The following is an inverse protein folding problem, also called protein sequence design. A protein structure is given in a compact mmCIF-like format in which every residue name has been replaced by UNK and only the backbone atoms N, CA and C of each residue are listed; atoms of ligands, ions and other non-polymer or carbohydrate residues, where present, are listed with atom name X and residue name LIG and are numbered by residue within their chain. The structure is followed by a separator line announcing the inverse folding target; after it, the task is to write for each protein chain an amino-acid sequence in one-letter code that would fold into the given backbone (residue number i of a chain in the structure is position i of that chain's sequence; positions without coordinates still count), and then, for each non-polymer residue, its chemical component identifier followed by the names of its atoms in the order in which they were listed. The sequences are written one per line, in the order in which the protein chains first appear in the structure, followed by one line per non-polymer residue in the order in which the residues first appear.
data_IF_866366022679
#
_entry.id   IF_866366022679
#
_cell.length_a   1.000
_cell.length_b   1.000
_cell.length_c   1.000
_cell.angle_alpha   90.00
_cell.angle_beta   90.00
_cell.angle_gamma   90.00
#
_symmetry.space_group_name_H-M   'P 1'
#
loop_
_entity.id
_entity.type
_entity.pdbx_description
1 polymer ?
#
# COMPACT_ATOMS: atom_id res chain seq x y z
N UNK A 1 -26.17 23.24 45.85
CA UNK A 1 -25.33 22.08 45.64
C UNK A 1 -25.59 21.34 44.20
N UNK A 2 -25.00 21.79 43.20
CA UNK A 2 -25.37 21.10 41.72
C UNK A 2 -25.10 20.24 41.80
N UNK A 3 -26.33 18.93 41.50
CA UNK A 3 -26.46 17.61 41.30
C UNK A 3 -26.56 17.55 39.86
N UNK A 4 -24.95 17.52 39.78
CA UNK A 4 -24.59 16.94 38.41
C UNK A 4 -25.27 15.73 37.37
N UNK A 5 -25.76 16.57 36.44
CA UNK A 5 -27.03 15.74 35.51
C UNK A 5 -26.23 14.29 35.14
N UNK A 6 -26.69 13.25 35.54
CA UNK A 6 -26.39 12.22 35.30
C UNK A 6 -26.38 11.65 34.12
N UNK A 7 -25.57 11.72 33.08
CA UNK A 7 -26.00 11.38 31.60
C UNK A 7 -26.69 10.08 31.43
N UNK A 8 -27.53 10.48 30.86
CA UNK A 8 -28.49 9.40 30.07
C UNK A 8 -28.13 7.94 29.57
N UNK A 9 -28.46 7.12 30.11
CA UNK A 9 -28.01 5.46 29.33
C UNK A 9 -28.19 5.77 27.76
N UNK A 10 -28.72 6.75 27.41
CA UNK A 10 -29.32 6.95 25.74
C UNK A 10 -27.28 7.94 25.32
N UNK A 11 -27.19 9.09 26.36
CA UNK A 11 -25.74 9.20 25.91
C UNK A 11 -24.99 8.50 25.86
N UNK A 12 -24.87 7.90 26.83
CA UNK A 12 -23.68 6.86 26.82
C UNK A 12 -23.12 6.10 25.57
N UNK A 13 -24.81 5.63 24.94
CA UNK A 13 -24.40 5.04 23.92
C UNK A 13 -24.04 5.58 22.87
N UNK A 14 -25.08 6.73 22.65
CA UNK A 14 -24.59 7.71 21.42
C UNK A 14 -22.95 8.13 21.51
N UNK A 15 -22.35 8.45 22.68
CA UNK A 15 -21.15 8.38 22.88
C UNK A 15 -20.20 7.48 22.39
N UNK A 16 -20.29 6.31 22.57
CA UNK A 16 -19.83 5.29 22.66
C UNK A 16 -19.61 4.59 20.83
N UNK A 17 -20.90 4.77 20.82
CA UNK A 17 -20.99 4.82 19.00
C UNK A 17 -19.71 5.82 18.31
N UNK A 18 -20.08 6.87 18.70
CA UNK A 18 -19.07 8.41 18.00
C UNK A 18 -18.01 7.66 18.39
N UNK A 19 -17.49 7.23 19.30
CA UNK A 19 -16.03 7.05 19.54
C UNK A 19 -16.06 5.91 18.58
N UNK A 20 -16.78 4.60 18.52
CA UNK A 20 -16.39 3.40 17.77
C UNK A 20 -16.42 4.11 16.21
N UNK A 21 -17.08 5.10 15.80
CA UNK A 21 -16.95 5.83 14.38
C UNK A 21 -15.76 6.27 14.12
N UNK A 22 -15.13 6.89 15.21
CA UNK A 22 -13.97 7.72 14.78
C UNK A 22 -12.82 6.74 14.83
N UNK A 23 -12.87 5.99 15.73
CA UNK A 23 -11.74 4.45 14.99
C UNK A 23 -12.22 3.77 14.33
N UNK A 24 -12.88 3.51 13.47
CA UNK A 24 -13.16 3.25 11.80
C UNK A 24 -12.31 3.77 10.97
N UNK A 25 -13.16 5.53 11.14
CA UNK A 25 -12.57 5.92 10.57
C UNK A 25 -10.90 6.28 10.24
N UNK A 26 -10.23 6.19 11.38
CA UNK A 26 -8.93 6.21 11.76
C UNK A 26 -8.39 4.79 11.08
N UNK A 27 -8.58 3.73 10.91
CA UNK A 27 -8.16 2.69 10.78
C UNK A 27 -8.45 2.45 9.32
N UNK A 28 -9.64 3.11 8.79
CA UNK A 28 -9.98 3.31 7.15
C UNK A 28 -8.49 4.33 6.41
N UNK A 29 -7.93 5.41 7.39
CA UNK A 29 -7.45 6.17 6.83
C UNK A 29 -5.65 5.63 6.79
N UNK A 30 -5.86 4.93 8.23
CA UNK A 30 -4.48 4.13 7.71
C UNK A 30 -4.32 2.75 6.96
N UNK A 31 -5.61 1.88 6.80
CA UNK A 31 -5.13 1.61 5.74
C UNK A 31 -5.20 1.79 4.49
N UNK A 32 -6.02 3.28 4.04
CA UNK A 32 -5.24 4.07 2.79
C UNK A 32 -3.58 3.86 2.93
N UNK A 33 -3.46 4.47 3.47
CA UNK A 33 -1.88 4.66 3.37
C UNK A 33 -1.09 3.95 3.02
N UNK A 34 -1.35 2.49 4.00
CA UNK A 34 -1.21 1.05 3.85
C UNK A 34 -0.70 0.63 2.77
N UNK A 35 -2.11 0.56 1.50
CA UNK A 35 -2.17 1.02 0.25
C UNK A 35 -1.06 0.94 -0.66
N UNK A 36 -1.20 2.64 -0.07
CA UNK A 36 -0.04 3.52 -1.13
C UNK A 36 1.44 3.26 -0.68
N UNK A 37 1.76 3.15 0.35
CA UNK A 37 2.91 1.99 0.62
C UNK A 37 3.48 0.85 0.38
N UNK A 38 2.41 -0.08 -0.10
CA UNK A 38 2.42 -0.94 -0.58
C UNK A 38 2.50 -0.94 -2.45
N UNK A 39 2.21 -0.13 -2.76
CA UNK A 39 2.23 0.41 -3.99
C UNK A 39 3.31 0.58 -4.18
N UNK A 40 4.23 1.20 -3.69
CA UNK A 40 5.64 2.26 -3.60
C UNK A 40 6.83 0.79 -3.28
N UNK A 41 6.46 0.00 -2.64
CA UNK A 41 7.38 -1.25 -2.53
C UNK A 41 7.07 -2.09 -3.47
N UNK A 42 5.90 -2.53 -3.94
CA UNK A 42 5.89 -3.13 -5.85
C UNK A 42 6.76 -2.23 -6.37
N UNK A 43 6.41 -1.06 -7.01
CA UNK A 43 7.76 -0.10 -8.14
C UNK A 43 8.73 -0.09 -7.96
N UNK A 44 9.42 -0.07 -6.34
CA UNK A 44 10.84 -0.59 -6.01
C UNK A 44 11.06 -1.47 -6.35
N UNK A 45 10.73 -2.69 -6.22
CA UNK A 45 10.55 -4.07 -6.34
C UNK A 45 11.01 -4.10 -7.97
N UNK A 46 9.82 -3.76 -8.99
CA UNK A 46 9.82 -3.59 -10.09
C UNK A 46 11.07 -2.91 -10.70
N UNK A 47 11.89 -1.62 -10.07
CA UNK A 47 12.90 -1.20 -10.24
C UNK A 47 13.71 -1.56 -10.68
N UNK A 48 14.43 -2.30 -9.17
CA UNK A 48 15.77 -3.52 -8.73
C UNK A 48 15.50 -4.40 -9.54
N UNK A 49 14.52 -4.92 -9.52
CA UNK A 49 14.58 -6.46 -10.61
C UNK A 49 15.24 -5.66 -12.59
N UNK A 50 14.66 -4.76 -12.94
CA UNK A 50 15.11 -4.23 -14.13
C UNK A 50 16.51 -3.63 -14.13
N UNK A 51 16.94 -3.19 -12.68
CA UNK A 51 18.44 -2.64 -13.03
C UNK A 51 19.41 -3.71 -12.66
N UNK A 52 19.02 -5.20 -11.96
CA UNK A 52 19.60 -6.56 -12.40
C UNK A 52 19.89 -7.06 -13.73
N UNK A 53 18.59 -6.90 -13.86
CA UNK A 53 18.64 -7.52 -15.58
C UNK A 53 19.27 -6.33 -16.77
N UNK A 54 19.51 -5.19 -16.29
CA UNK A 54 20.16 -4.15 -17.15
C UNK A 54 21.73 -4.61 -16.74
N UNK A 55 21.92 -4.82 -15.76
CA UNK A 55 23.43 -4.48 -15.39
C UNK A 55 24.10 -6.41 -15.91
N UNK A 56 22.97 -7.13 -15.82
CA UNK A 56 23.26 -8.23 -16.82
C UNK A 56 23.68 -8.15 -18.32
N UNK A 57 22.86 -7.44 -18.62
CA UNK A 57 22.73 -7.14 -20.14
C UNK A 57 23.65 -6.05 -20.67
N UNK A 58 24.34 -5.62 -19.37
CA UNK A 58 25.73 -4.39 -19.81
C UNK A 58 26.68 -4.93 -20.11
N UNK A 59 26.91 -6.42 -19.12
CA UNK A 59 27.82 -7.30 -18.70
C UNK A 59 28.31 -8.35 -20.00
N UNK A 60 26.91 -8.66 -20.75
CA UNK A 60 27.16 -9.13 -21.40
C UNK A 60 26.80 -8.36 -22.82
N UNK A 61 27.43 -7.93 -22.82
CA UNK A 61 26.93 -6.05 -24.36
C UNK A 61 25.80 -6.53 -24.92
N UNK A 62 25.12 -7.07 -23.95
CA UNK A 62 23.58 -7.15 -24.83
C UNK A 62 22.76 -5.90 -24.52
N UNK A 63 21.66 -5.63 -25.77
CA UNK A 63 20.76 -4.85 -25.52
C UNK A 63 19.11 -5.08 -25.28
N UNK A 64 18.52 -4.16 -24.69
CA UNK A 64 17.47 -5.10 -24.41
C UNK A 64 16.58 -5.51 -25.49
N UNK A 65 17.05 -5.15 -26.81
CA UNK A 65 16.32 -5.37 -28.18
C UNK A 65 17.05 -6.59 -28.11
N UNK A 66 18.22 -6.98 -27.93
CA UNK A 66 18.80 -8.42 -28.24
C UNK A 66 18.13 -9.41 -27.37
N UNK A 67 17.56 -9.25 -26.02
CA UNK A 67 17.26 -9.82 -25.21
C UNK A 67 15.47 -10.35 -25.70
N UNK A 68 14.79 -9.08 -26.38
CA UNK A 68 13.67 -9.29 -26.49
C UNK A 68 13.66 -10.30 -27.80
N UNK A 69 14.32 -10.06 -28.75
CA UNK A 69 14.82 -11.36 -29.65
C UNK A 69 15.08 -12.60 -29.37
N UNK A 70 15.74 -12.91 -28.38
CA UNK A 70 15.93 -13.84 -27.74
C UNK A 70 14.78 -14.63 -26.83
N UNK A 71 14.35 -13.92 -26.42
CA UNK A 71 13.08 -14.30 -25.58
C UNK A 71 11.39 -15.02 -26.73
N UNK A 72 11.79 -14.24 -27.72
CA UNK A 72 10.70 -14.13 -28.88
C UNK A 72 11.05 -15.33 -29.77
N UNK A 73 12.65 -15.88 -29.77
CA UNK A 73 12.86 -17.09 -30.21
C UNK A 73 13.10 -18.02 -29.86
N UNK A 74 12.56 -17.95 -28.41
CA UNK A 74 11.79 -19.67 -27.54
C UNK A 74 11.17 -19.99 -27.58
N UNK A 75 9.92 -18.95 -27.63
CA UNK A 75 8.54 -18.96 -27.93
C UNK A 75 8.13 -19.74 -29.48
N UNK A 76 8.60 -19.47 -30.23
CA UNK A 76 8.36 -19.90 -31.37
C UNK A 76 8.81 -21.31 -31.57
#
# INVERSE_FOLDING_TARGET
MARGVRKSSLEKLQKELADVQESIQQHKNSITELIEKEKEIQEKISLEQFKEVSSILDQQKMTITDLKEFLLSRTK
#
